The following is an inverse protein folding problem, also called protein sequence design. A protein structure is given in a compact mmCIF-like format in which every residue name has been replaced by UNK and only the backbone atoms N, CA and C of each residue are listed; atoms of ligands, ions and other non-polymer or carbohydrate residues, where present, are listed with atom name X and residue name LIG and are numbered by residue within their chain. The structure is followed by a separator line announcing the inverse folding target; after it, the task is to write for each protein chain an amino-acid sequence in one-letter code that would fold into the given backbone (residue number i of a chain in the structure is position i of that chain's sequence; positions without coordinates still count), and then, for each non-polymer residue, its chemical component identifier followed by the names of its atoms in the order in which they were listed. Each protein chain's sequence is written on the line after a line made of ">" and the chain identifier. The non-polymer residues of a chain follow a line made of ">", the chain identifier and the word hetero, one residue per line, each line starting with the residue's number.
data_IF_550626462216
#
_entry.id   IF_550626462216
#
_cell.length_a   1.000
_cell.length_b   1.000
_cell.length_c   1.000
_cell.angle_alpha   90.00
_cell.angle_beta   90.00
_cell.angle_gamma   90.00
#
_symmetry.space_group_name_H-M   'P 1'
#
loop_
_entity.id
_entity.type
_entity.pdbx_description
1 polymer ?
#
# COMPACT_ATOMS: atom_id res chain seq x y z
N UNK A 1 8.77 -4.42 13.99
CA UNK A 1 8.75 -3.57 13.37
C UNK A 1 6.98 -2.34 13.71
N UNK A 2 5.89 -3.72 13.74
CA UNK A 2 4.67 -2.99 13.91
C UNK A 2 4.40 -2.32 15.18
N UNK A 3 5.47 -3.07 16.43
CA UNK A 3 5.04 -2.09 17.52
C UNK A 3 5.92 -0.90 18.20
N UNK A 4 6.89 -0.55 17.04
CA UNK A 4 7.58 1.08 16.99
C UNK A 4 7.19 1.87 16.22
N UNK A 5 6.38 1.15 14.90
CA UNK A 5 5.36 2.18 14.28
C UNK A 5 4.03 2.75 15.60
N UNK A 6 3.41 1.82 15.89
CA UNK A 6 2.23 2.54 16.52
C UNK A 6 3.01 3.15 17.76
N UNK A 7 4.07 2.58 18.65
CA UNK A 7 4.64 3.63 20.13
C UNK A 7 5.31 4.87 19.35
N UNK A 8 5.36 4.66 18.02
CA UNK A 8 5.60 6.02 17.14
C UNK A 8 4.14 7.24 17.37
N UNK A 9 3.35 6.79 17.19
CA UNK A 9 1.84 7.38 17.45
C UNK A 9 0.80 7.52 15.80
N UNK A 10 1.42 6.59 14.97
CA UNK A 10 1.08 6.53 13.67
C UNK A 10 -0.23 5.40 13.80
N UNK A 11 -1.04 5.66 13.02
CA UNK A 11 -2.30 4.74 12.33
C UNK A 11 -1.71 3.26 11.62
N UNK A 12 -2.43 2.58 11.47
CA UNK A 12 -2.69 1.24 10.14
C UNK A 12 -3.81 1.57 8.87
N UNK A 13 -2.99 1.34 8.11
CA UNK A 13 -3.84 0.93 6.63
C UNK A 13 -3.66 -0.80 6.75
N UNK A 14 -5.20 -1.45 7.07
CA UNK A 14 -5.54 -2.82 6.78
C UNK A 14 -6.28 -3.05 5.33
N UNK A 15 -5.78 -4.13 4.97
CA UNK A 15 -6.63 -4.75 3.95
C UNK A 15 -6.51 -6.24 3.98
N UNK A 16 -7.01 -6.99 5.12
CA UNK A 16 -6.96 -7.98 5.47
C UNK A 16 -7.51 -7.87 6.97
N UNK A 17 -8.66 -8.77 7.41
CA UNK A 17 -8.92 -8.91 8.94
C UNK A 17 -7.64 -9.32 10.32
N UNK A 18 -6.90 -10.21 9.23
CA UNK A 18 -5.45 -10.76 10.00
C UNK A 18 -4.71 -9.81 10.10
N UNK A 19 -4.73 -8.35 9.15
CA UNK A 19 -4.20 -7.48 9.60
C UNK A 19 -4.40 -6.56 10.29
N UNK A 20 -5.79 -6.77 10.47
CA UNK A 20 -6.41 -5.91 11.77
C UNK A 20 -5.95 -6.41 13.22
N UNK A 21 -6.27 -7.31 13.53
CA UNK A 21 -5.68 -8.18 14.44
C UNK A 21 -4.34 -7.85 14.45
N UNK A 22 -3.66 -8.14 13.41
CA UNK A 22 -1.97 -8.16 13.55
C UNK A 22 -1.37 -6.11 14.47
N UNK A 23 -2.34 -5.71 13.81
CA UNK A 23 -2.51 -4.33 14.09
C UNK A 23 -3.14 -3.77 15.61
N UNK A 24 -4.05 -4.28 16.06
CA UNK A 24 -4.54 -4.18 17.48
C UNK A 24 -3.16 -5.35 18.76
N UNK A 25 -2.58 -6.24 17.82
CA UNK A 25 -2.02 -6.94 18.88
C UNK A 25 -0.63 -6.43 18.99
N UNK A 26 -0.61 -5.41 17.97
CA UNK A 26 0.52 -4.38 18.04
C UNK A 26 0.55 -3.44 18.86
N UNK A 27 -0.21 -3.00 19.28
CA UNK A 27 -1.07 -1.87 20.14
C UNK A 27 -1.18 -0.86 19.38
N UNK A 28 -1.35 -0.59 18.26
CA UNK A 28 -2.19 0.37 17.48
C UNK A 28 -3.83 0.64 17.99
N UNK A 29 -3.99 1.92 18.41
CA UNK A 29 -5.05 2.36 18.60
C UNK A 29 -6.40 1.95 17.66
N UNK A 30 -7.20 1.27 17.92
CA UNK A 30 -8.53 0.78 16.95
C UNK A 30 -8.68 2.34 16.36
N UNK A 31 -9.02 3.83 16.91
CA UNK A 31 -8.95 5.00 16.20
C UNK A 31 -7.93 5.33 15.42
N UNK A 32 -7.11 4.50 15.53
CA UNK A 32 -6.53 5.19 13.94
C UNK A 32 -5.85 3.40 12.76
N UNK A 33 -6.76 3.24 12.96
CA UNK A 33 -6.89 1.74 12.47
C UNK A 33 -7.96 2.13 11.44
N UNK A 34 -7.48 1.68 9.67
CA UNK A 34 -8.24 2.25 8.46
C UNK A 34 -8.07 0.35 8.20
N UNK A 35 -9.62 0.19 6.91
CA UNK A 35 -9.58 -1.33 6.30
C UNK A 35 -9.93 -0.67 4.95
N UNK A 36 -8.85 -1.32 3.77
CA UNK A 36 -9.07 -1.24 2.80
C UNK A 36 -9.12 -2.15 2.12
N UNK A 37 -8.94 -2.39 0.86
CA UNK A 37 -9.14 -3.51 -0.25
C UNK A 37 -10.44 -3.74 -0.79
N UNK A 38 -10.58 -4.63 -1.95
CA UNK A 38 -12.05 -4.90 -2.10
C UNK A 38 -12.84 -5.42 -2.18
N UNK A 39 -12.65 -6.71 -1.23
CA UNK A 39 -12.97 -8.54 -1.17
C UNK A 39 -12.87 -8.58 0.43
N UNK A 40 -13.54 -7.19 0.95
CA UNK A 40 -13.60 -7.51 2.92
C UNK A 40 -14.90 -8.77 3.06
N UNK A 41 -14.29 -9.50 3.93
CA UNK A 41 -15.87 -10.94 4.49
C UNK A 41 -16.51 -10.59 5.37
N UNK A 42 -17.54 -11.19 5.50
CA UNK A 42 -18.87 -10.40 6.59
C UNK A 42 -17.67 -10.70 8.00
N UNK A 43 -16.75 -11.55 8.04
CA UNK A 43 -16.46 -11.47 9.22
C UNK A 43 -14.77 -10.73 9.57
N UNK A 44 -14.38 -10.23 8.42
CA UNK A 44 -13.45 -9.30 8.68
C UNK A 44 -14.40 -7.90 8.69
N UNK A 45 -15.54 -7.27 8.26
CA UNK A 45 -16.42 -6.11 8.52
C UNK A 45 -16.97 -6.36 9.56
N UNK A 46 -17.04 -7.55 10.71
CA UNK A 46 -17.69 -8.03 11.39
C UNK A 46 -16.72 -7.40 12.51
N UNK A 47 -14.99 -7.52 12.79
CA UNK A 47 -14.25 -7.75 13.29
C UNK A 47 -13.82 -6.72 13.54
N UNK A 48 -13.67 -5.54 12.07
CA UNK A 48 -13.58 -4.12 12.10
C UNK A 48 -14.74 -3.16 12.84
N UNK A 49 -15.98 -3.37 13.15
CA UNK A 49 -17.70 -3.20 14.02
C UNK A 49 -17.04 -3.85 14.92
N UNK A 50 -16.80 -4.94 15.57
CA UNK A 50 -16.12 -5.00 16.87
C UNK A 50 -15.18 -4.10 17.61
N UNK A 51 -14.38 -3.97 17.05
CA UNK A 51 -13.13 -3.40 17.09
C UNK A 51 -13.23 -1.68 17.18
N UNK A 52 -14.16 -1.27 16.83
CA UNK A 52 -14.50 0.11 16.58
C UNK A 52 -13.52 1.08 15.82
N UNK A 53 -12.86 0.37 14.56
CA UNK A 53 -12.13 1.19 13.77
C UNK A 53 -12.26 2.32 13.59
N UNK A 54 -10.65 2.99 13.00
CA UNK A 54 -11.56 4.52 12.51
C UNK A 54 -12.22 4.42 11.53
N UNK A 55 -11.93 3.68 10.55
CA UNK A 55 -12.53 3.72 9.08
C UNK A 55 -12.80 2.61 8.25
N UNK A 56 -14.08 2.26 7.55
CA UNK A 56 -13.55 1.79 6.38
C UNK A 56 -13.46 2.33 5.40
N UNK A 57 -12.55 1.58 4.54
CA UNK A 57 -12.15 2.39 3.26
C UNK A 57 -13.41 1.83 2.25
N UNK A 58 -14.01 2.06 1.81
CA UNK A 58 -15.80 1.82 1.11
C UNK A 58 -14.80 1.58 -1.12
N UNK A 59 -14.67 0.12 -1.49
CA UNK A 59 -14.24 0.25 -2.69
C UNK A 59 -15.71 0.16 -3.82
N UNK A 60 -17.10 -0.12 -3.19
CA UNK A 60 -18.17 -0.15 -4.26
C UNK A 60 -19.62 0.33 -3.17
N UNK A 61 -20.68 -0.01 -4.21
CA UNK A 61 -22.12 0.33 -3.45
C UNK A 61 -22.36 -1.17 -3.20
N UNK A 62 -21.86 -1.89 -3.88
CA UNK A 62 -22.46 -3.43 -2.91
C UNK A 62 -21.52 -3.50 -1.69
N UNK A 63 -20.54 -3.54 -1.23
CA UNK A 63 -19.40 -3.26 0.03
C UNK A 63 -20.76 -2.67 0.92
N UNK A 64 -20.80 -1.46 0.60
CA UNK A 64 -21.43 -0.35 1.18
C UNK A 64 -22.67 -0.60 1.85
N UNK A 65 -23.19 -1.49 1.38
CA UNK A 65 -24.75 -2.40 1.49
C UNK A 65 -24.53 -3.39 2.52
N UNK A 66 -23.65 -4.29 2.31
CA UNK A 66 -23.08 -5.28 3.72
C UNK A 66 -22.92 -4.41 4.81
N UNK A 67 -21.73 -3.43 4.79
CA UNK A 67 -21.46 -2.59 5.66
C UNK A 67 -22.46 -2.08 6.43
N UNK A 68 -23.78 -1.63 5.94
CA UNK A 68 -24.70 -1.36 6.49
C UNK A 68 -25.85 -2.17 7.20
N UNK A 69 -25.55 -3.14 6.24
CA UNK A 69 -26.25 -4.18 7.10
C UNK A 69 -25.82 -5.09 7.84
N UNK A 70 -24.83 -5.03 8.20
CA UNK A 70 -23.95 -5.82 9.66
C UNK A 70 -23.78 -5.05 10.56
N UNK A 71 -23.69 -4.12 10.24
CA UNK A 71 -23.55 -2.36 11.40
C UNK A 71 -25.34 -2.79 12.01
N UNK A 72 -26.01 -3.03 11.27
CA UNK A 72 -27.69 -2.92 11.64
C UNK A 72 -27.47 -3.82 12.45
N UNK A 73 -27.28 -5.25 12.70
CA UNK A 73 -27.06 -6.27 13.05
C UNK A 73 -26.43 -6.23 14.53
N UNK A 74 -25.45 -5.59 14.25
CA UNK A 74 -24.97 -5.47 15.40
C UNK A 74 -25.43 -3.69 16.56
N UNK A 75 -26.19 -3.24 16.05
CA UNK A 75 -26.75 -1.77 16.42
C UNK A 75 -25.37 -0.61 16.79
N UNK A 76 -25.33 -1.00 15.08
CA UNK A 76 -23.99 0.06 15.63
C UNK A 76 -23.88 0.70 14.27
N UNK A 77 -23.00 2.02 14.12
CA UNK A 77 -22.89 2.99 12.93
C UNK A 77 -21.39 2.84 12.75
N UNK A 78 -21.01 2.71 11.04
CA UNK A 78 -19.57 2.14 10.62
C UNK A 78 -19.36 3.36 10.16
N UNK A 79 -18.17 3.72 10.16
CA UNK A 79 -17.57 5.38 10.04
C UNK A 79 -17.21 4.62 8.71
N UNK A 80 -17.25 5.59 7.40
CA UNK A 80 -16.73 5.18 5.88
C UNK A 80 -16.45 6.25 5.48
N UNK A 81 -14.99 5.85 4.73
CA UNK A 81 -14.77 6.85 3.43
C UNK A 81 -15.17 6.09 2.05
N UNK A 82 -15.34 6.51 1.21
CA UNK A 82 -15.58 6.65 -0.08
C UNK A 82 -14.59 6.40 -1.19
N UNK A 83 -13.80 5.29 -1.23
CA UNK A 83 -12.47 5.22 -2.45
C UNK A 83 -13.04 5.82 -3.69
N UNK A 84 -12.77 6.44 -4.59
CA UNK A 84 -12.43 6.75 -5.88
C UNK A 84 -11.91 6.79 -6.49
N UNK A 85 -12.04 6.03 -7.19
CA UNK A 85 -10.95 5.23 -8.45
C UNK A 85 -12.09 4.75 -9.70
N UNK A 86 -11.30 4.29 -10.98
CA UNK A 86 -11.52 3.77 -12.16
C UNK A 86 -10.92 2.49 -12.61
N UNK A 87 -11.23 1.60 -11.80
CA UNK A 87 -10.61 0.55 -12.09
C UNK A 87 -11.19 -0.83 -11.43
N UNK A 88 -10.45 -1.59 -11.09
CA UNK A 88 -11.41 -2.58 -10.03
C UNK A 88 -11.73 -2.23 -8.71
N UNK A 89 -10.56 -0.83 -8.01
CA UNK A 89 -10.63 -0.29 -7.07
C UNK A 89 -11.38 0.52 -7.06
N UNK A 90 -12.29 0.78 -5.77
CA UNK A 90 -13.16 2.44 -5.63
C UNK A 90 -13.90 2.24 -6.73
N UNK A 91 -14.82 3.49 -6.47
CA UNK A 91 -16.06 3.74 -7.08
C UNK A 91 -15.79 4.93 -7.79
N UNK A 92 -16.63 4.67 -9.43
CA UNK A 92 -16.15 5.55 -10.78
C UNK A 92 -16.60 7.42 -9.97
N UNK A 93 -16.07 8.13 -10.35
CA UNK A 93 -17.05 9.41 -10.01
C UNK A 93 -17.99 9.54 -10.65
N UNK A 94 -18.56 8.93 -12.05
CA UNK A 94 -19.48 9.54 -12.60
C UNK A 94 -20.99 8.49 -11.83
N UNK A 95 -20.60 8.02 -11.05
CA UNK A 95 -21.41 7.02 -10.28
C UNK A 95 -21.43 7.63 -8.61
N UNK A 96 -20.54 8.45 -8.37
CA UNK A 96 -20.53 8.67 -7.07
C UNK A 96 -21.98 9.11 -6.59
N UNK A 97 -22.71 10.03 -7.45
CA UNK A 97 -23.81 10.97 -7.41
C UNK A 97 -25.01 9.45 -6.66
N UNK A 98 -25.24 8.35 -7.45
CA UNK A 98 -26.07 7.30 -6.90
C UNK A 98 -25.31 6.58 -5.83
N UNK A 99 -24.29 6.73 -5.51
CA UNK A 99 -24.27 5.83 -3.86
C UNK A 99 -24.12 6.98 -2.97
N UNK A 100 -23.82 8.31 -3.26
CA UNK A 100 -24.04 9.28 -1.89
C UNK A 100 -26.02 9.62 -1.86
N UNK A 101 -26.65 9.07 -3.09
CA UNK A 101 -28.25 9.02 -2.75
C UNK A 101 -28.57 8.08 -2.44
N UNK A 102 -28.06 6.68 -2.32
CA UNK A 102 -28.62 5.93 -1.51
C UNK A 102 -28.53 5.74 -0.16
N UNK A 103 -27.20 6.45 0.29
CA UNK A 103 -26.58 6.38 1.58
C UNK A 103 -27.54 7.60 2.33
N UNK A 104 -28.33 8.16 1.64
CA UNK A 104 -29.37 8.80 2.95
C UNK A 104 -30.47 8.00 3.17
N UNK A 105 -30.75 6.49 2.67
CA UNK A 105 -31.36 5.66 3.45
C UNK A 105 -30.75 4.51 4.30
N UNK A 106 -29.53 4.72 4.18
CA UNK A 106 -28.54 4.25 5.18
C UNK A 106 -28.20 4.49 6.64
N UNK A 107 -28.63 3.78 7.49
CA UNK A 107 -29.02 4.57 8.81
C UNK A 107 -27.76 4.04 9.78
N UNK A 108 -27.10 2.91 9.26
CA UNK A 108 -26.03 2.37 10.40
C UNK A 108 -24.67 2.13 9.30
N UNK A 109 -24.46 4.19 8.06
CA UNK A 109 -23.11 3.76 7.78
C UNK A 109 -23.41 5.50 7.87
N UNK A 110 -22.03 5.93 8.34
CA UNK A 110 -21.79 7.61 8.53
C UNK A 110 -20.32 7.86 7.71
N UNK A 111 -20.14 8.37 6.48
CA UNK A 111 -19.66 9.07 5.51
C UNK A 111 -18.75 10.42 6.66
N UNK A 112 -17.40 9.54 6.40
CA UNK A 112 -16.54 10.97 7.26
C UNK A 112 -15.66 10.96 6.39
N UNK A 113 -15.27 10.61 5.00
CA UNK A 113 -14.28 11.00 4.10
C UNK A 113 -13.95 10.64 2.60
N UNK A 114 -13.56 10.87 2.12
CA UNK A 114 -13.12 10.13 0.92
C UNK A 114 -11.46 9.68 0.54
N UNK A 115 -11.31 8.47 0.03
CA UNK A 115 -9.82 8.08 -0.05
C UNK A 115 -9.61 8.15 -1.49
N UNK A 116 -8.44 8.29 -1.96
CA UNK A 116 -8.01 8.23 -3.12
C UNK A 116 -6.18 7.89 -3.02
N UNK A 117 -5.84 6.47 -3.96
CA UNK A 117 -4.83 5.78 -4.09
C UNK A 117 -4.52 5.28 -5.28
N UNK A 118 -3.56 6.50 -6.21
CA UNK A 118 -3.05 6.37 -7.53
C UNK A 118 -2.07 5.49 -7.91
N UNK A 119 -1.59 4.60 -7.52
CA UNK A 119 -0.36 3.86 -7.58
C UNK A 119 0.60 3.24 -6.57
N UNK A 120 1.89 2.84 -6.78
CA UNK A 120 2.83 2.41 -5.89
C UNK A 120 4.27 2.64 -6.71
N UNK A 121 5.23 3.02 -6.05
CA UNK A 121 6.49 3.39 -6.84
C UNK A 121 6.72 4.14 -7.19
N UNK A 122 5.83 5.44 -7.00
CA UNK A 122 5.78 7.03 -7.44
C UNK A 122 6.97 7.21 -7.72
N UNK A 123 7.59 7.66 -7.97
CA UNK A 123 9.10 9.03 -7.87
C UNK A 123 9.15 9.71 -8.63
N UNK A 124 7.44 10.22 -9.72
CA UNK A 124 7.54 11.33 -10.10
C UNK A 124 6.35 12.44 -9.21
N UNK A 125 6.77 13.03 -8.81
CA UNK A 125 5.88 14.36 -7.99
C UNK A 125 4.72 14.81 -8.99
N UNK A 126 4.87 14.77 -10.01
CA UNK A 126 3.66 15.48 -10.90
C UNK A 126 2.65 14.66 -10.57
N UNK A 127 2.72 12.88 -10.51
CA UNK A 127 1.52 12.52 -9.90
C UNK A 127 0.73 12.81 -8.85
N UNK A 128 1.42 13.33 -7.67
CA UNK A 128 0.78 13.63 -6.89
C UNK A 128 0.46 15.19 -6.62
N UNK A 129 0.94 16.04 -7.23
CA UNK A 129 0.21 17.18 -7.83
C UNK A 129 -1.03 16.95 -8.53
N UNK A 130 -0.98 16.25 -9.64
CA UNK A 130 -2.33 16.21 -10.33
C UNK A 130 -3.69 15.46 -9.04
N UNK A 131 -2.91 14.27 -7.98
CA UNK A 131 -3.84 13.88 -6.82
C UNK A 131 -4.62 15.01 -6.34
N UNK A 132 -3.46 15.68 -5.74
CA UNK A 132 -3.95 17.21 -4.44
C UNK A 132 -5.31 18.17 -5.64
N UNK A 133 -4.68 17.91 -6.88
CA UNK A 133 -6.17 19.02 -7.64
C UNK A 133 -7.17 17.89 -8.17
N UNK A 134 -6.99 17.24 -8.01
CA UNK A 134 -8.47 16.28 -8.05
C UNK A 134 -9.07 15.87 -6.87
N UNK A 135 -8.33 15.67 -6.13
CA UNK A 135 -8.94 15.76 -4.44
C UNK A 135 -10.09 17.26 -4.52
N UNK A 136 -9.01 18.63 -4.88
CA UNK A 136 -9.98 20.18 -4.72
C UNK A 136 -11.61 19.77 -5.52
N UNK A 137 -11.02 19.41 -6.86
CA UNK A 137 -12.17 18.86 -8.12
C UNK A 137 -13.26 18.12 -7.44
N UNK A 138 -13.26 17.33 -6.34
CA UNK A 138 -13.91 15.89 -5.65
C UNK A 138 -14.91 16.57 -4.76
N UNK A 139 -13.69 17.46 -3.65
CA UNK A 139 -14.73 18.04 -2.69
C UNK A 139 -15.45 19.53 -3.07
N UNK A 140 -14.91 19.99 -4.17
CA UNK A 140 -15.84 21.01 -5.02
C UNK A 140 -17.69 20.57 -4.97
N UNK A 141 -17.17 18.83 -5.94
CA UNK A 141 -18.51 18.45 -6.58
C UNK A 141 -19.72 18.22 -4.91
N UNK A 142 -18.77 17.69 -4.15
CA UNK A 142 -19.57 17.33 -2.96
C UNK A 142 -20.09 18.44 -2.32
N UNK A 143 -19.54 19.53 -1.94
CA UNK A 143 -20.24 20.95 -1.41
C UNK A 143 -21.11 21.22 -2.29
N UNK A 144 -21.02 21.51 -3.67
CA UNK A 144 -22.55 21.60 -4.23
C UNK A 144 -23.28 20.65 -3.90
N UNK A 145 -23.70 19.40 -3.47
CA UNK A 145 -24.33 18.90 -2.61
C UNK A 145 -24.75 19.34 -1.62
N UNK A 146 -24.17 19.84 -0.55
CA UNK A 146 -24.40 20.05 0.58
C UNK A 146 -23.00 19.08 1.43
N UNK A 147 -22.69 18.02 1.12
CA UNK A 147 -21.85 17.26 1.72
C UNK A 147 -20.45 18.08 2.07
N UNK A 148 -20.02 17.80 3.56
CA UNK A 148 -19.03 18.23 3.76
C UNK A 148 -17.96 16.54 4.26
N UNK A 149 -17.17 16.09 3.92
CA UNK A 149 -16.16 15.12 4.44
C UNK A 149 -14.76 15.82 5.74
N UNK A 150 -15.05 14.95 6.87
CA UNK A 150 -14.07 15.71 7.64
C UNK A 150 -12.73 15.15 7.41
N UNK A 151 -12.53 14.08 6.51
CA UNK A 151 -11.30 13.24 6.14
C UNK A 151 -10.94 13.30 5.00
N UNK A 152 -9.94 13.45 4.53
CA UNK A 152 -9.17 13.26 3.05
C UNK A 152 -7.98 12.44 3.70
N UNK A 153 -8.22 11.10 3.06
CA UNK A 153 -7.24 10.18 2.58
C UNK A 153 -6.75 9.84 1.12
N UNK A 154 -5.41 10.46 1.40
CA UNK A 154 -5.12 11.19 -0.47
C UNK A 154 -3.74 9.55 -0.57
N UNK A 155 -3.54 7.73 0.13
CA UNK A 155 -3.37 7.10 0.24
C UNK A 155 -2.01 6.98 0.17
N UNK A 156 -0.89 6.23 -0.93
CA UNK A 156 0.51 6.15 -0.48
C UNK A 156 0.88 6.51 -2.01
N UNK A 157 2.21 5.65 -1.81
CA UNK A 157 2.76 5.01 -3.53
C UNK A 157 3.89 6.06 -4.01
N UNK A 158 4.58 6.77 -2.51
CA UNK A 158 5.58 7.45 -2.51
C UNK A 158 6.77 6.31 -3.33
N UNK A 159 7.51 6.18 -3.75
CA UNK A 159 8.74 5.37 -3.85
C UNK A 159 10.20 5.34 -3.99
N UNK A 160 10.84 4.24 -3.76
CA UNK A 160 12.39 4.68 -3.66
C UNK A 160 12.92 4.10 -4.35
N UNK A 161 14.30 4.88 -4.11
CA UNK A 161 15.41 4.01 -5.40
C UNK A 161 15.91 2.37 -5.31
N UNK A 162 15.55 2.32 -6.20
CA UNK A 162 16.25 0.75 -5.66
C UNK A 162 17.88 0.46 -6.48
N UNK A 163 18.13 1.10 -7.67
CA UNK A 163 19.60 1.30 -7.99
C UNK A 163 20.33 1.93 -7.18
N UNK A 164 20.59 2.66 -5.96
CA UNK A 164 20.81 3.07 -5.12
C UNK A 164 20.15 3.06 -3.63
N UNK A 165 19.82 1.96 -3.34
CA UNK A 165 19.06 1.72 -1.99
C UNK A 165 19.67 2.17 -0.29
N UNK A 166 21.09 2.52 -0.70
CA UNK A 166 22.11 2.80 0.30
C UNK A 166 22.00 4.68 -0.22
N UNK A 167 21.75 5.56 -1.22
CA UNK A 167 22.09 6.76 -1.07
C UNK A 167 21.75 7.47 -0.61
N UNK A 168 20.16 7.25 -0.32
CA UNK A 168 19.51 8.15 1.01
C UNK A 168 19.03 7.02 1.57
N UNK A 169 19.05 7.67 3.38
CA UNK A 169 18.82 6.66 3.72
C UNK A 169 17.00 6.82 4.18
N UNK A 170 16.99 8.21 3.62
CA UNK A 170 15.07 8.20 3.91
C UNK A 170 14.86 8.99 2.50
N UNK A 171 13.46 8.36 2.17
CA UNK A 171 12.86 8.99 0.78
C UNK A 171 12.63 10.38 0.98
N UNK A 172 12.42 11.21 0.11
CA UNK A 172 12.44 12.90 -0.03
C UNK A 172 10.74 13.06 0.50
N UNK A 173 10.39 12.69 2.04
CA UNK A 173 8.89 13.04 2.38
C UNK A 173 8.76 14.51 2.46
N UNK A 174 9.91 15.26 2.91
CA UNK A 174 9.74 16.71 2.52
C UNK A 174 9.02 17.28 1.13
N UNK A 175 9.62 16.73 0.34
CA UNK A 175 9.06 17.39 -1.17
C UNK A 175 7.59 16.55 -1.29
N UNK A 176 7.65 15.56 -0.86
CA UNK A 176 5.89 14.70 -1.20
C UNK A 176 5.21 15.31 -0.31
N UNK A 177 5.26 15.65 0.75
CA UNK A 177 4.08 16.09 2.20
C UNK A 177 4.25 18.12 1.27
N UNK A 178 5.25 18.47 0.69
CA UNK A 178 5.56 20.06 0.48
C UNK A 178 4.36 20.03 -0.60
N UNK A 179 4.08 19.14 -2.07
CA UNK A 179 3.14 19.18 -2.73
C UNK A 179 1.67 19.56 -2.06
N UNK A 180 1.01 18.66 -1.52
CA UNK A 180 -0.54 18.79 -0.74
C UNK A 180 -0.22 20.25 -0.22
N UNK A 181 0.78 20.44 1.26
CA UNK A 181 0.73 21.16 1.64
C UNK A 181 0.47 22.69 0.35
N UNK A 182 1.22 22.81 -0.32
CA UNK A 182 0.99 23.72 -1.52
C UNK A 182 -0.19 23.55 -2.16
N UNK A 183 -0.42 22.95 -2.48
CA UNK A 183 -1.94 22.59 -3.72
C UNK A 183 -2.77 21.99 -3.38
N UNK A 184 -3.70 21.28 -2.23
CA UNK A 184 -4.46 20.99 -1.42
C UNK A 184 -5.40 21.80 -0.59
N UNK A 185 -6.37 22.41 -1.13
CA UNK A 185 -7.31 23.28 -0.14
C UNK A 185 -8.04 22.67 0.84
N UNK A 186 -7.53 22.50 2.06
CA UNK A 186 -8.57 22.02 3.21
C UNK A 186 -9.69 22.95 3.70
N UNK A 187 -10.57 22.47 4.17
CA UNK A 187 -11.58 23.02 4.04
C UNK A 187 -11.82 22.59 5.84
N UNK A 188 -12.15 24.23 6.94
CA UNK A 188 -12.21 24.21 8.11
C UNK A 188 -12.82 23.17 8.69
N UNK A 189 -11.17 22.50 9.73
CA UNK A 189 -11.58 21.18 10.76
C UNK A 189 -11.23 19.68 9.95
N UNK A 190 -11.04 20.18 8.86
CA UNK A 190 -10.45 18.55 7.70
C UNK A 190 -9.37 18.37 8.55
N UNK A 191 -9.46 16.91 8.25
CA UNK A 191 -7.80 16.11 8.63
C UNK A 191 -7.62 15.43 7.35
N UNK A 192 -6.10 15.20 7.37
CA UNK A 192 -5.35 14.37 5.98
C UNK A 192 -4.30 13.16 6.30
N UNK A 193 -4.83 12.16 5.62
CA UNK A 193 -4.14 10.85 6.10
C UNK A 193 -3.54 10.39 5.01
N UNK A 194 -2.20 9.79 4.97
CA UNK A 194 -1.42 9.23 3.66
C UNK A 194 -1.21 7.58 4.73
N UNK A 195 -1.04 6.71 3.42
CA UNK A 195 -0.57 5.58 3.73
C UNK A 195 0.71 5.05 3.04
N UNK A 196 1.88 6.00 3.36
CA UNK A 196 3.13 5.53 2.76
C UNK A 196 3.74 3.99 3.56
N UNK A 197 3.93 3.01 2.45
CA UNK A 197 4.06 2.02 3.40
C UNK A 197 5.70 1.43 3.01
N UNK A 198 5.68 1.73 1.02
CA UNK A 198 6.82 1.47 0.99
C UNK A 198 8.22 1.89 1.05
N UNK A 199 8.26 3.28 1.32
CA UNK A 199 9.20 4.58 1.59
C UNK A 199 9.54 4.72 2.77
N UNK A 200 8.07 3.94 3.89
CA UNK A 200 8.70 3.84 5.26
C UNK A 200 9.58 2.69 5.57
N UNK A 201 9.30 1.31 4.55
CA UNK A 201 10.01 0.02 5.09
C UNK A 201 10.66 -0.03 4.89
N UNK A 202 11.04 0.11 3.47
CA UNK A 202 11.82 -0.95 2.45
C UNK A 202 13.08 -0.45 2.07
N UNK A 203 13.54 0.56 2.99
CA UNK A 203 15.49 0.58 3.27
C UNK A 203 16.04 -0.29 4.41
N UNK A 204 14.88 -0.48 4.95
CA UNK A 204 15.06 -1.14 6.52
C UNK A 204 15.08 -3.12 6.84
N UNK A 205 15.08 -3.54 5.35
CA UNK A 205 15.33 -4.75 5.35
C UNK A 205 15.67 -5.18 4.19
N UNK A 206 16.65 -6.38 4.22
CA UNK A 206 17.64 -6.63 2.94
C UNK A 206 17.01 -8.39 3.03
N UNK A 207 16.98 -9.12 2.28
CA UNK A 207 16.80 -10.57 1.76
C UNK A 207 18.23 -10.97 2.03
N UNK A 208 18.73 -12.06 2.61
CA UNK A 208 20.24 -12.36 2.69
C UNK A 208 19.89 -13.70 2.68
N UNK A 209 20.23 -14.54 1.26
CA UNK A 209 20.37 -16.06 0.74
C UNK A 209 21.75 -16.45 0.39
N UNK A 210 21.59 -17.50 0.46
CA UNK A 210 23.00 -18.77 0.59
C UNK A 210 22.60 -18.99 -1.14
N UNK A 211 24.22 -18.97 -1.97
CA UNK A 211 24.20 -20.03 -3.33
C UNK A 211 24.64 -21.50 -2.83
N UNK A 212 23.19 -21.74 -3.28
CA UNK A 212 23.39 -23.34 -3.33
C UNK A 212 24.27 -24.25 -4.47
N UNK A 213 24.08 -23.54 -5.45
CA UNK A 213 25.29 -24.08 -6.73
C UNK A 213 25.18 -22.66 -7.94
N UNK A 214 26.72 -22.97 -8.13
CA UNK A 214 26.52 -22.15 -9.43
C UNK A 214 27.05 -23.27 -10.72
N UNK A 215 25.77 -22.92 -11.68
CA UNK A 215 25.56 -23.60 -12.81
C UNK A 215 26.07 -22.73 -14.21
N UNK A 216 27.22 -23.66 -14.71
CA UNK A 216 27.71 -22.64 -15.91
C UNK A 216 27.18 -23.67 -17.12
N UNK A 217 26.73 -22.63 -17.69
CA UNK A 217 25.86 -23.00 -19.14
C UNK A 217 26.77 -22.58 -20.26
N UNK A 218 26.52 -23.25 -21.35
CA UNK A 218 27.47 -22.57 -23.03
C UNK A 218 26.99 -21.37 -23.03
N UNK A 219 25.94 -20.32 -22.62
CA UNK A 219 25.57 -18.76 -22.57
C UNK A 219 26.04 -17.95 -21.60
N UNK A 220 25.40 -18.49 -20.65
CA UNK A 220 25.31 -17.98 -19.34
C UNK A 220 25.28 -18.72 -18.01
N UNK A 221 26.11 -17.94 -17.46
CA UNK A 221 25.83 -18.46 -15.46
C UNK A 221 25.31 -18.36 -14.83
N UNK A 222 24.86 -19.56 -14.01
CA UNK A 222 23.42 -18.98 -13.09
C UNK A 222 23.69 -19.26 -11.35
N UNK A 223 23.57 -18.00 -10.83
CA UNK A 223 23.53 -18.39 -9.33
C UNK A 223 22.48 -18.94 -8.47
N UNK A 224 22.56 -20.15 -8.50
CA UNK A 224 20.89 -20.85 -7.69
C UNK A 224 21.13 -20.56 -6.33
N UNK A 225 19.73 -19.70 -5.86
CA UNK A 225 20.01 -19.43 -4.62
C UNK A 225 19.48 -20.35 -3.83
N UNK A 226 18.60 -20.16 -2.30
CA UNK A 226 18.03 -21.30 -1.36
C UNK A 226 16.96 -20.14 -0.80
N UNK A 227 16.88 -19.09 -1.38
CA UNK A 227 15.71 -18.23 -1.60
C UNK A 227 15.12 -18.09 -3.62
N UNK A 228 13.72 -18.18 -3.35
CA UNK A 228 13.15 -18.02 -4.50
C UNK A 228 11.83 -16.95 -4.59
N UNK A 229 11.03 -17.17 -5.46
CA UNK A 229 10.26 -15.92 -5.46
C UNK A 229 8.98 -16.03 -4.56
N UNK A 230 8.89 -17.17 -3.64
CA UNK A 230 8.00 -17.46 -2.34
C UNK A 230 8.66 -16.51 -1.51
N UNK A 231 9.42 -16.08 -1.32
CA UNK A 231 10.60 -14.79 -0.08
C UNK A 231 10.49 -13.67 -0.83
N UNK A 232 10.66 -13.57 -2.22
CA UNK A 232 10.85 -12.07 -2.50
C UNK A 232 9.91 -12.15 -4.04
N UNK A 233 8.80 -11.64 -4.40
CA UNK A 233 7.84 -12.47 -5.14
C UNK A 233 7.94 -11.20 -6.74
N UNK A 234 8.13 -10.01 -5.97
CA UNK A 234 7.76 -8.78 -7.28
C UNK A 234 8.96 -8.89 -7.62
N UNK A 235 10.25 -9.40 -8.32
CA UNK A 235 11.04 -9.54 -9.32
C UNK A 235 10.38 -10.63 -10.19
N UNK A 236 9.70 -11.37 -10.55
CA UNK A 236 8.78 -12.38 -11.13
C UNK A 236 7.64 -12.11 -11.09
N UNK A 237 7.00 -11.21 -10.83
CA UNK A 237 5.72 -10.50 -11.04
C UNK A 237 5.63 -9.55 -11.33
N UNK A 238 6.46 -8.35 -11.30
CA UNK A 238 6.24 -6.84 -11.82
C UNK A 238 8.00 -6.80 -12.64
N UNK A 239 8.27 -7.67 -13.00
CA UNK A 239 9.83 -7.37 -13.37
C UNK A 239 10.72 -6.33 -12.86
N UNK A 240 10.27 -6.40 -11.26
CA UNK A 240 10.97 -5.40 -10.66
C UNK A 240 12.11 -5.31 -9.90
N UNK A 241 13.05 -4.66 -10.54
CA UNK A 241 14.42 -4.55 -9.92
C UNK A 241 14.87 -4.42 -8.58
N UNK A 242 15.36 -5.07 -7.90
CA UNK A 242 16.38 -5.08 -6.71
C UNK A 242 17.79 -4.98 -6.79
N UNK A 243 18.45 -4.38 -5.97
CA UNK A 243 19.73 -4.37 -6.13
C UNK A 243 20.48 -5.56 -5.72
N UNK A 244 21.12 -6.83 -6.37
CA UNK A 244 21.48 -7.96 -5.86
C UNK A 244 23.68 -7.24 -5.52
N UNK A 245 23.73 -8.24 -4.24
CA UNK A 245 25.65 -7.56 -3.91
C UNK A 245 25.78 -9.21 -3.48
N UNK A 246 27.01 -9.28 -3.91
CA UNK A 246 27.43 -10.55 -3.32
C UNK A 246 28.70 -10.06 -2.14
N UNK A 247 28.54 -10.53 -0.61
CA UNK A 247 28.69 -10.38 0.57
C UNK A 247 29.92 -11.32 0.90
N UNK A 248 30.20 -11.85 0.37
CA UNK A 248 31.61 -13.16 0.59
C UNK A 248 32.50 -13.22 -0.31
N UNK A 249 32.33 -12.27 -1.45
CA UNK A 249 33.72 -12.28 -2.44
C UNK A 249 34.29 -11.03 -2.81
N UNK A 250 35.43 -10.61 -2.99
CA UNK A 250 36.16 -9.43 -3.24
C UNK A 250 36.89 -9.81 -4.94
N UNK A 251 36.36 -11.19 -5.10
CA UNK A 251 36.89 -11.65 -6.84
C UNK A 251 36.65 -10.92 -7.98
N UNK A 252 37.12 -10.57 -8.69
CA UNK A 252 36.60 -9.99 -10.65
C UNK A 252 35.48 -10.26 -10.32
N UNK A 253 34.81 -9.24 -11.31
CA UNK A 253 33.14 -9.39 -11.60
C UNK A 253 32.83 -9.96 -12.76
N UNK A 254 31.80 -10.75 -12.42
CA UNK A 254 31.48 -11.85 -13.65
C UNK A 254 29.87 -11.52 -13.56
N UNK A 255 29.36 -12.28 -14.75
CA UNK A 255 27.89 -12.14 -15.12
C UNK A 255 27.00 -13.08 -14.76
N UNK A 256 25.92 -13.17 -14.15
CA UNK A 256 24.86 -14.28 -13.21
C UNK A 256 23.57 -14.17 -14.08
N UNK A 257 22.75 -15.17 -14.41
CA UNK A 257 21.25 -15.05 -13.70
C UNK A 257 21.25 -15.23 -12.40
N UNK A 258 20.76 -14.45 -11.44
CA UNK A 258 20.39 -14.89 -10.26
C UNK A 258 19.31 -15.51 -10.33
N UNK A 259 19.03 -16.66 -10.02
CA UNK A 259 17.46 -17.77 -9.77
C UNK A 259 17.24 -18.39 -8.59
N UNK A 260 15.90 -18.54 -8.20
CA UNK A 260 15.42 -19.11 -7.03
C UNK A 260 15.73 -20.55 -7.56
N UNK A 261 15.43 -21.37 -6.68
CA UNK A 261 14.73 -23.15 -6.29
C UNK A 261 14.25 -23.55 -6.90
N UNK A 262 12.82 -22.73 -7.10
CA UNK A 262 11.60 -23.10 -7.42
C UNK A 262 11.37 -23.76 -8.81
N UNK A 263 10.76 -24.55 -9.02
CA UNK A 263 10.68 -25.44 -10.26
C UNK A 263 9.70 -24.69 -11.71
N UNK A 264 10.30 -23.30 -11.52
CA UNK A 264 9.06 -22.80 -12.44
C UNK A 264 10.07 -21.71 -13.14
N UNK A 265 10.21 -21.37 -13.95
CA UNK A 265 10.84 -20.31 -15.04
C UNK A 265 11.45 -19.03 -14.54
N UNK A 266 9.93 -18.55 -14.45
CA UNK A 266 10.14 -17.17 -13.61
C UNK A 266 10.48 -17.11 -12.13
N UNK A 267 11.04 -17.79 -11.30
CA UNK A 267 11.77 -17.91 -10.15
C UNK A 267 13.12 -17.66 -10.29
N UNK A 268 12.90 -16.20 -10.45
CA UNK A 268 14.48 -14.85 -11.00
C UNK A 268 14.70 -14.19 -10.58
N UNK A 269 15.59 -14.01 -10.03
CA UNK A 269 15.61 -12.28 -8.94
C UNK A 269 16.34 -11.47 -10.02
N UNK A 270 17.46 -11.43 -10.75
CA UNK A 270 17.98 -10.71 -11.84
C UNK A 270 18.66 -11.69 -13.19
N UNK A 271 18.33 -11.01 -14.11
CA UNK A 271 19.14 -11.81 -15.46
C UNK A 271 20.45 -10.45 -15.37
N UNK A 272 21.70 -11.33 -16.28
CA UNK A 272 22.54 -10.64 -16.44
C UNK A 272 23.10 -9.61 -15.24
N UNK A 273 23.06 -10.24 -14.08
CA UNK A 273 23.36 -8.94 -12.87
C UNK A 273 24.97 -9.75 -13.05
N UNK A 274 25.86 -8.42 -12.70
CA UNK A 274 27.25 -7.72 -12.43
C UNK A 274 27.45 -8.49 -10.65
N UNK A 275 28.09 -9.18 -10.74
CA UNK A 275 28.58 -9.75 -8.77
C UNK A 275 29.72 -10.12 -9.03
N UNK A 276 30.54 -9.43 -7.78
CA UNK A 276 31.87 -10.50 -7.69
C UNK A 276 31.89 -11.76 -7.95
N UNK A 277 32.38 -12.92 -8.30
CA UNK A 277 33.01 -14.33 -8.29
C UNK A 277 31.81 -15.14 -7.58
N UNK A 278 30.83 -15.61 -7.27
CA UNK A 278 29.82 -16.50 -6.48
C UNK A 278 30.59 -17.79 -7.05
N UNK A 279 30.76 -18.13 -5.49
CA UNK A 279 30.91 -19.70 -5.30
C UNK A 279 29.64 -19.92 -3.90
N UNK A 280 30.07 -21.52 -3.82
CA UNK A 280 28.67 -22.40 -2.98
C UNK A 280 28.99 -21.98 -1.77
N UNK A 281 27.94 -21.56 -1.19
CA UNK A 281 28.13 -21.60 0.40
C UNK A 281 27.97 -19.66 0.73
#
# INVERSE_FOLDING_TARGET
>A
LLTIIAAAGLGADCVSGGEVEAAIKAGFPAEKIVFAGVGKADWEINLGLDENIFCFNVESLAELRVINELAAAKNKVARVALRIKENKFGINLGLLNGVLDEMKAMSHVHLIGIHCHIGSQITDMSAFRNLAIRINEIQDELEKKGIQVENLNLGGGLGIDYYHPNHLSIPAFDNYFAVFHKLLDLRPGQQVHFEPGRSVVAQCGSLISRVLYVKEGEVKKFAILDAGFTDLIRPAMYDAYHRIENISSDNDVEVYDVVGPICESSDVFGKDVELNEVHRG
#
